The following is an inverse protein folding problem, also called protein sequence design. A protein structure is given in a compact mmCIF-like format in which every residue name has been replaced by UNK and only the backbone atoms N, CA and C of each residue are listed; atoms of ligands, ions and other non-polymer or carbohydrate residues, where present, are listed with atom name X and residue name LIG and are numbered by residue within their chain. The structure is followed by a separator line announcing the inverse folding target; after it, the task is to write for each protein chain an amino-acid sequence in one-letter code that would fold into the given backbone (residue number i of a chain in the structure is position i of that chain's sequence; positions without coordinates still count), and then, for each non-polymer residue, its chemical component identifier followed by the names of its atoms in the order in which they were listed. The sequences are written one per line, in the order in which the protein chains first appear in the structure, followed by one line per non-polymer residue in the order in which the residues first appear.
data_IF_151130479341
#
_entry.id   IF_151130479341
#
_cell.length_a   1.000
_cell.length_b   1.000
_cell.length_c   1.000
_cell.angle_alpha   90.00
_cell.angle_beta   90.00
_cell.angle_gamma   90.00
#
_symmetry.space_group_name_H-M   'P 1'
#
loop_
_entity.id
_entity.type
_entity.pdbx_description
1 polymer ?
#
# COMPACT_ATOMS: atom_id res chain seq x y z
N UNK A 1 -14.26 -9.11 -8.83
CA UNK A 1 -13.03 -9.79 -8.22
C UNK A 1 -12.10 -8.87 -7.81
N UNK A 2 -11.22 -7.82 -7.30
CA UNK A 2 -10.49 -7.15 -7.40
C UNK A 2 -9.12 -7.43 -7.49
N UNK A 3 -8.43 -7.60 -8.63
CA UNK A 3 -7.04 -8.41 -8.82
C UNK A 3 -5.89 -8.35 -7.88
N UNK A 4 -5.55 -6.82 -7.98
CA UNK A 4 -4.61 -6.01 -7.04
C UNK A 4 -4.71 -6.54 -5.65
N UNK A 5 -5.77 -6.69 -4.97
CA UNK A 5 -6.02 -7.45 -3.64
C UNK A 5 -5.64 -8.44 -3.65
N UNK A 6 -6.05 -9.09 -4.31
CA UNK A 6 -6.09 -10.71 -4.55
C UNK A 6 -4.95 -11.51 -4.42
N UNK A 7 -3.68 -10.67 -5.74
CA UNK A 7 -2.45 -10.85 -5.65
C UNK A 7 -1.64 -10.47 -4.79
N UNK A 8 -1.57 -9.23 -3.77
CA UNK A 8 -1.27 -8.85 -2.97
C UNK A 8 -1.63 -9.96 -1.72
N UNK A 9 -2.86 -10.43 -1.32
CA UNK A 9 -2.91 -11.08 -0.41
C UNK A 9 -2.46 -12.70 -0.48
N UNK A 10 -1.79 -13.03 -2.01
CA UNK A 10 -1.17 -14.57 -2.32
C UNK A 10 0.23 -14.46 -1.82
N UNK A 11 0.42 -13.03 -1.75
CA UNK A 11 1.95 -12.66 -1.23
C UNK A 11 2.41 -12.47 0.38
N UNK A 12 1.47 -13.13 1.11
CA UNK A 12 1.45 -12.34 2.57
C UNK A 12 1.00 -13.62 2.70
N UNK A 13 2.77 -14.07 3.71
CA UNK A 13 3.10 -15.57 4.27
C UNK A 13 3.08 -16.90 3.31
N UNK A 14 3.07 -18.16 4.38
CA UNK A 14 2.53 -19.36 3.55
C UNK A 14 1.19 -19.30 3.58
N UNK A 15 0.54 -20.48 3.02
CA UNK A 15 -0.60 -21.38 2.70
C UNK A 15 -1.22 -21.55 4.32
N UNK A 16 -0.27 -22.05 5.00
CA UNK A 16 -0.70 -22.61 6.31
C UNK A 16 -0.93 -20.92 7.16
N UNK A 17 -0.36 -19.92 7.44
CA UNK A 17 -0.88 -18.74 7.68
C UNK A 17 -1.95 -18.25 7.09
N UNK A 18 -2.11 -18.34 5.42
CA UNK A 18 -2.71 -17.94 4.58
C UNK A 18 -4.42 -17.97 5.16
N UNK A 19 -4.49 -19.57 5.60
CA UNK A 19 -5.77 -20.49 5.79
C UNK A 19 -6.42 -19.38 7.38
N UNK A 20 -5.71 -19.27 8.02
CA UNK A 20 -6.22 -18.61 9.32
C UNK A 20 -6.08 -17.00 9.05
N UNK A 21 -5.25 -16.22 8.39
CA UNK A 21 -5.73 -14.88 8.43
C UNK A 21 -6.79 -14.08 7.55
N UNK A 22 -7.41 -13.05 7.83
CA UNK A 22 -8.59 -12.93 7.38
C UNK A 22 -7.88 -11.25 7.26
N UNK A 23 -8.80 -10.25 5.83
CA UNK A 23 -8.13 -9.55 6.09
C UNK A 23 -8.71 -7.91 7.01
N UNK A 24 -9.14 -8.28 7.16
CA UNK A 24 -9.65 -7.44 8.59
C UNK A 24 -8.87 -7.52 9.79
N UNK A 25 -8.38 -9.11 9.82
CA UNK A 25 -7.20 -9.53 11.02
C UNK A 25 -6.04 -9.13 10.60
N UNK A 26 -5.35 -8.97 9.24
CA UNK A 26 -4.30 -8.59 8.96
C UNK A 26 -4.38 -6.82 8.79
N UNK A 27 -5.20 -6.14 8.50
CA UNK A 27 -5.29 -4.77 8.81
C UNK A 27 -5.20 -4.27 10.15
N UNK A 28 -6.03 -5.01 11.41
CA UNK A 28 -6.23 -4.65 12.71
C UNK A 28 -5.11 -5.04 13.12
N UNK A 29 -4.20 -5.93 13.06
CA UNK A 29 -3.41 -6.67 13.83
C UNK A 29 -2.13 -5.89 14.43
N UNK A 30 -1.27 -5.74 14.83
CA UNK A 30 -0.07 -5.07 15.01
C UNK A 30 1.02 -4.93 14.66
N UNK A 31 1.14 -5.94 13.61
CA UNK A 31 2.22 -5.95 12.74
C UNK A 31 2.46 -4.71 12.10
N UNK A 32 3.53 -4.28 11.58
CA UNK A 32 3.54 -2.45 10.87
C UNK A 32 3.59 -2.67 9.00
N UNK A 33 3.49 -4.26 8.82
CA UNK A 33 3.64 -4.29 7.35
C UNK A 33 1.71 -4.38 7.02
N UNK A 34 0.95 -4.56 7.25
CA UNK A 34 0.07 -4.69 6.65
C UNK A 34 -0.52 -4.95 5.41
N UNK A 35 -0.22 -5.38 4.70
CA UNK A 35 -0.38 -5.32 3.27
C UNK A 35 -1.62 -5.51 2.63
N UNK A 36 -2.41 -6.05 2.94
CA UNK A 36 -3.75 -6.25 2.29
C UNK A 36 -4.49 -4.68 2.63
N UNK A 37 -4.09 -3.78 3.01
CA UNK A 37 -4.40 -2.44 3.64
C UNK A 37 -3.79 -1.40 2.15
N UNK A 38 -2.71 -2.16 1.28
CA UNK A 38 -2.42 -1.28 0.11
C UNK A 38 -3.41 -0.73 -1.01
N UNK A 39 -3.72 -1.94 -1.52
CA UNK A 39 -5.13 -1.94 -2.70
C UNK A 39 -6.03 -0.98 -2.36
N UNK A 40 -6.23 -1.02 -1.08
CA UNK A 40 -7.19 -0.29 -0.33
C UNK A 40 -7.67 0.97 -0.65
N UNK A 41 -6.01 1.36 -0.25
CA UNK A 41 -5.44 2.93 0.10
C UNK A 41 -5.47 3.27 -1.62
N UNK A 42 -5.15 2.41 -2.22
CA UNK A 42 -5.00 3.17 -4.06
C UNK A 42 -6.31 2.85 -4.41
N UNK A 43 -6.77 2.34 -4.09
CA UNK A 43 -8.51 2.68 -4.40
C UNK A 43 -9.57 3.04 -4.44
N UNK A 44 -9.32 4.42 -3.21
CA UNK A 44 -9.51 5.07 -2.59
C UNK A 44 -11.20 4.28 -1.73
N UNK A 45 -10.77 3.25 -1.43
CA UNK A 45 -11.83 2.64 -0.88
C UNK A 45 -12.28 2.83 0.30
N UNK A 46 -13.75 2.17 1.20
CA UNK A 46 -14.44 2.56 2.39
C UNK A 46 -14.38 1.30 2.94
N UNK A 47 -14.15 1.38 4.27
CA UNK A 47 -14.41 0.82 5.57
C UNK A 47 -15.65 0.72 5.77
N UNK A 48 -16.45 -0.16 5.89
CA UNK A 48 -17.81 -0.41 6.89
C UNK A 48 -17.36 -0.16 8.09
N UNK A 49 -17.77 0.19 8.88
CA UNK A 49 -17.62 0.44 10.79
C UNK A 49 -18.69 0.10 11.26
N UNK A 50 -19.16 -0.80 12.56
CA UNK A 50 -20.30 -0.57 13.10
C UNK A 50 -20.37 -0.13 14.20
N UNK A 51 -21.21 -0.06 14.84
CA UNK A 51 -21.10 0.57 16.64
C UNK A 51 -22.51 0.75 17.05
N UNK A 52 -23.03 0.64 18.63
CA UNK A 52 -23.80 0.59 18.77
C UNK A 52 -25.05 1.36 18.00
N UNK A 53 -24.76 2.10 17.11
CA UNK A 53 -25.91 3.44 16.57
C UNK A 53 -25.77 2.84 15.05
N UNK A 54 -25.40 1.77 14.68
CA UNK A 54 -25.28 0.88 13.22
C UNK A 54 -23.97 1.28 12.36
N UNK A 55 -23.99 1.05 11.41
CA UNK A 55 -23.64 0.51 10.10
C UNK A 55 -22.87 2.40 9.64
N UNK A 56 -21.49 2.60 9.35
CA UNK A 56 -21.35 3.37 8.77
C UNK A 56 -20.25 3.69 7.96
N UNK A 57 -19.77 4.38 6.34
CA UNK A 57 -18.91 3.95 5.67
C UNK A 57 -17.60 5.46 5.71
N UNK A 58 -16.75 4.76 6.32
CA UNK A 58 -15.37 6.18 6.41
C UNK A 58 -14.50 5.70 5.42
N UNK A 59 -14.05 6.54 4.54
CA UNK A 59 -12.70 6.18 3.66
C UNK A 59 -11.66 5.55 4.31
N UNK A 60 -11.02 5.05 3.57
CA UNK A 60 -9.95 3.79 4.54
C UNK A 60 -8.61 4.81 5.02
N UNK A 61 -8.03 5.72 3.96
CA UNK A 61 -7.36 6.75 4.25
C UNK A 61 -7.82 7.71 5.28
N UNK A 62 -8.63 7.63 6.00
CA UNK A 62 -9.13 8.35 7.45
C UNK A 62 -9.25 7.46 8.59
N UNK A 63 -9.54 6.56 8.57
CA UNK A 63 -9.38 5.10 9.39
C UNK A 63 -8.41 5.13 9.84
N UNK A 64 -7.20 4.47 8.58
CA UNK A 64 -6.45 4.38 9.04
C UNK A 64 -4.66 5.66 8.08
N UNK A 65 -4.22 6.28 9.06
CA UNK A 65 -2.71 7.21 9.16
C UNK A 65 -1.76 6.50 9.36
N UNK A 66 -1.32 6.36 10.59
CA UNK A 66 -0.05 5.82 11.09
C UNK A 66 -0.62 4.41 11.93
N UNK A 67 -1.51 4.49 12.46
CA UNK A 67 -2.60 3.21 13.03
C UNK A 67 -3.79 3.57 12.66
N UNK A 68 -4.33 2.61 13.13
CA UNK A 68 -5.45 2.15 12.64
C UNK A 68 -6.68 3.12 14.11
N UNK A 69 -7.34 3.58 13.42
CA UNK A 69 -8.16 4.87 14.50
C UNK A 69 -9.77 4.04 14.88
N UNK A 70 -9.76 3.50 15.29
CA UNK A 70 -11.44 3.03 16.19
C UNK A 70 -10.92 3.22 17.27
N UNK A 71 -12.54 3.59 17.70
CA UNK A 71 -13.20 3.51 19.04
C UNK A 71 -13.37 1.83 19.64
N UNK A 72 -13.12 2.08 21.12
CA UNK A 72 -13.10 0.78 21.59
C UNK A 72 -14.55 -0.13 21.28
N UNK A 73 -15.62 0.39 20.76
CA UNK A 73 -16.85 -0.24 20.45
C UNK A 73 -17.13 -0.49 19.64
N UNK A 74 -16.07 0.31 18.55
CA UNK A 74 -15.89 -0.14 16.36
C UNK A 74 -15.32 -1.01 16.35
N UNK A 75 -15.46 -1.62 15.20
CA UNK A 75 -15.21 -2.95 14.68
C UNK A 75 -15.64 -3.28 13.10
N UNK A 76 -14.56 -3.40 12.62
CA UNK A 76 -14.58 -3.51 10.41
C UNK A 76 -15.61 -4.63 10.63
N UNK A 77 -16.68 -4.30 9.43
CA UNK A 77 -17.06 -5.12 9.06
C UNK A 77 -17.18 -5.55 7.61
N UNK A 78 -16.77 -4.87 6.67
CA UNK A 78 -16.26 -4.82 5.83
C UNK A 78 -15.77 -4.26 5.09
N UNK A 79 -15.35 -4.03 3.40
CA UNK A 79 -14.24 -2.90 2.89
C UNK A 79 -15.09 -2.82 1.62
N UNK A 80 -15.54 -1.68 0.93
CA UNK A 80 -16.00 -1.43 0.05
C UNK A 80 -15.29 -1.09 -1.26
N UNK A 81 -15.41 -1.39 -2.30
CA UNK A 81 -14.12 -1.05 -3.43
C UNK A 81 -15.18 -0.93 -4.81
N UNK A 82 -14.99 0.32 -5.08
CA UNK A 82 -15.88 0.99 -6.06
C UNK A 82 -15.02 -0.15 -7.05
N UNK A 83 -16.31 -0.58 -8.37
CA UNK A 83 -15.98 -1.39 -9.57
C UNK A 83 -14.97 -0.77 -10.37
N UNK A 84 -14.71 0.14 -10.70
CA UNK A 84 -14.11 0.82 -11.24
C UNK A 84 -12.90 1.07 -11.18
N UNK A 85 -12.17 0.74 -9.92
CA UNK A 85 -10.79 0.08 -9.52
C UNK A 85 -10.19 -1.14 -9.85
N UNK A 86 -11.41 -2.28 -10.00
CA UNK A 86 -11.26 -3.84 -10.70
C UNK A 86 -11.08 -4.36 -11.51
N UNK A 87 -10.75 -2.84 -12.59
CA UNK A 87 -10.68 -3.28 -14.18
C UNK A 87 -9.40 -2.03 -14.60
N UNK A 88 -9.03 -1.56 -13.21
CA UNK A 88 -7.91 -0.56 -14.20
C UNK A 88 -6.32 -1.52 -13.80
N UNK A 89 -5.25 -0.72 -15.19
CA UNK A 89 -4.03 -1.32 -14.75
C UNK A 89 -3.58 -1.16 -13.71
N UNK A 90 -2.87 -1.91 -13.29
CA UNK A 90 -2.33 -2.16 -11.59
C UNK A 90 -0.67 -2.98 -11.88
N UNK A 91 -0.05 -2.50 -10.50
CA UNK A 91 1.19 -2.80 -10.52
C UNK A 91 1.38 -3.97 -9.19
N UNK A 92 1.71 -4.99 -8.66
CA UNK A 92 1.91 -4.81 -7.77
C UNK A 92 3.41 -5.56 -7.09
N UNK A 93 4.55 -5.15 -6.75
CA UNK A 93 5.58 -5.53 -6.52
C UNK A 93 6.24 -5.86 -5.19
N UNK A 94 6.97 -6.92 -4.42
CA UNK A 94 7.63 -7.39 -3.31
C UNK A 94 9.00 -7.39 -3.35
N UNK A 95 9.68 -6.82 -2.81
CA UNK A 95 10.74 -7.30 -2.63
C UNK A 95 11.43 -7.26 -1.09
N UNK A 96 11.87 -8.66 -0.62
CA UNK A 96 12.27 -9.57 0.35
C UNK A 96 13.85 -9.85 0.74
N UNK A 97 14.34 -9.87 1.68
CA UNK A 97 15.86 -10.24 2.28
C UNK A 97 16.30 -11.32 1.47
N UNK A 98 15.52 -12.11 1.56
CA UNK A 98 16.26 -13.83 1.35
C UNK A 98 15.23 -14.32 0.09
N UNK A 99 13.88 -14.87 0.50
CA UNK A 99 12.74 -16.07 0.02
C UNK A 99 11.60 -14.88 -0.19
N UNK A 100 11.07 -15.65 -0.58
CA UNK A 100 9.48 -15.33 -1.36
C UNK A 100 8.52 -15.23 -0.07
N UNK A 101 8.92 -16.09 1.14
CA UNK A 101 8.14 -16.23 2.25
C UNK A 101 8.46 -15.27 3.91
N UNK A 102 9.15 -14.04 3.22
CA UNK A 102 9.81 -13.11 4.37
C UNK A 102 8.91 -12.06 4.51
N UNK A 103 8.97 -11.33 5.52
CA UNK A 103 8.61 -9.77 5.54
C UNK A 103 9.05 -9.25 4.84
N UNK A 104 8.42 -7.82 4.31
CA UNK A 104 8.76 -7.55 3.15
C UNK A 104 10.20 -6.58 3.49
N UNK A 105 10.96 -6.19 2.39
CA UNK A 105 11.95 -5.15 2.26
C UNK A 105 10.53 -3.89 2.74
N UNK A 106 10.48 -4.11 1.01
CA UNK A 106 9.33 -3.32 0.19
C UNK A 106 7.91 -3.63 -0.31
N UNK A 107 6.75 -4.11 0.41
CA UNK A 107 5.86 -3.68 -1.24
C UNK A 107 5.24 -2.87 -1.36
N UNK A 108 4.95 -2.72 -2.78
CA UNK A 108 4.04 -1.57 -3.55
C UNK A 108 3.28 -2.31 -4.24
N UNK A 109 1.95 -1.17 -3.96
CA UNK A 109 0.90 -1.62 -4.84
C UNK A 109 0.45 -0.52 -5.51
N UNK A 110 0.31 -0.28 -6.65
CA UNK A 110 0.25 0.65 -7.70
C UNK A 110 -0.92 0.55 -8.90
N UNK A 111 -1.88 1.36 -8.94
CA UNK A 111 -2.73 1.60 -9.96
C UNK A 111 -2.94 2.70 -10.92
N UNK A 112 -3.26 2.70 -12.19
CA UNK A 112 -3.42 3.55 -13.34
C UNK A 112 -4.51 4.20 -13.29
N UNK A 113 -5.07 5.49 -12.69
CA UNK A 113 -6.44 5.85 -13.11
C UNK A 113 -6.60 7.38 -14.05
N UNK A 114 -6.96 6.46 -15.31
CA UNK A 114 -6.72 7.66 -16.53
C UNK A 114 -4.97 7.88 -16.68
N UNK A 115 -4.22 8.89 -16.28
CA UNK A 115 -3.38 9.30 -16.91
C UNK A 115 -2.28 9.39 -15.60
N UNK A 116 -3.06 9.11 -14.24
CA UNK A 116 -2.35 9.35 -12.82
C UNK A 116 -2.31 7.97 -12.16
N UNK A 117 -1.16 7.77 -11.95
CA UNK A 117 -0.56 7.03 -10.59
C UNK A 117 -1.03 7.14 -9.49
N UNK A 118 -1.56 6.22 -8.56
CA UNK A 118 -1.43 5.97 -7.51
C UNK A 118 -0.71 5.24 -6.72
N UNK A 119 0.03 5.05 -5.86
CA UNK A 119 0.64 4.23 -5.11
C UNK A 119 0.87 3.91 -3.60
N UNK A 120 0.57 2.73 -3.24
CA UNK A 120 1.01 2.32 -1.50
C UNK A 120 1.70 1.67 -0.72
N UNK A 121 2.77 1.92 -0.27
CA UNK A 121 3.87 1.19 0.07
C UNK A 121 3.61 0.71 1.27
N UNK A 122 4.57 -0.33 1.90
CA UNK A 122 4.30 -1.18 3.26
C UNK A 122 5.86 -1.61 3.34
N UNK A 123 6.51 -1.95 4.19
CA UNK A 123 7.84 -2.25 5.03
C UNK A 123 8.86 -1.23 4.68
N UNK A 124 8.10 0.42 3.77
CA UNK A 124 9.18 1.38 3.57
C UNK A 124 9.23 2.22 4.96
N UNK A 125 8.44 2.22 5.56
CA UNK A 125 8.51 3.16 6.90
C UNK A 125 7.88 2.13 7.80
N UNK A 126 7.84 2.96 9.32
CA UNK A 126 6.77 1.70 10.49
C UNK A 126 5.18 1.45 10.27
N UNK A 127 4.88 2.08 9.19
CA UNK A 127 3.60 1.87 8.84
C UNK A 127 3.33 1.78 7.53
N UNK A 128 2.04 1.06 6.73
CA UNK A 128 1.87 1.34 5.44
C UNK A 128 1.53 3.06 4.98
N UNK A 129 1.98 3.25 4.06
CA UNK A 129 2.12 4.48 3.45
C UNK A 129 1.15 4.84 2.25
N UNK A 130 0.43 5.46 1.70
CA UNK A 130 0.04 6.26 0.30
C UNK A 130 0.58 8.25 0.33
N UNK A 131 1.57 8.51 -0.15
CA UNK A 131 2.22 10.05 -0.26
C UNK A 131 1.15 10.80 -1.46
N UNK A 132 0.24 11.48 -1.45
CA UNK A 132 -0.18 12.29 -2.85
C UNK A 132 1.05 13.06 -3.10
N UNK A 133 1.83 13.61 -2.41
CA UNK A 133 3.02 14.49 -2.48
C UNK A 133 3.83 13.22 -3.56
N UNK A 134 4.27 12.66 -3.23
CA UNK A 134 5.52 11.36 -4.17
C UNK A 134 4.35 10.85 -5.56
N UNK A 135 2.79 10.48 -5.19
CA UNK A 135 2.46 10.72 -6.57
C UNK A 135 2.33 11.49 -7.59
N UNK A 136 2.27 13.56 -7.10
CA UNK A 136 2.06 14.41 -7.81
C UNK A 136 3.78 14.58 -8.33
N UNK A 137 4.43 14.29 -7.86
CA UNK A 137 5.76 14.19 -8.34
C UNK A 137 5.91 13.57 -9.60
N UNK A 138 5.75 12.12 -9.02
CA UNK A 138 5.56 11.10 -10.42
C UNK A 138 4.84 11.29 -11.77
N UNK A 139 3.97 12.07 -11.48
CA UNK A 139 2.80 12.10 -12.74
C UNK A 139 3.08 13.47 -12.99
N UNK A 140 3.58 14.21 -13.12
CA UNK A 140 4.68 15.60 -13.39
C UNK A 140 5.32 15.50 -15.13
N UNK A 141 4.11 14.76 -15.73
CA UNK A 141 4.83 14.95 -17.74
C UNK A 141 5.75 16.13 -17.69
N UNK A 142 5.54 17.24 -17.28
CA UNK A 142 6.66 17.85 -17.75
C UNK A 142 7.75 18.41 -17.11
N UNK A 143 7.92 17.15 -16.42
CA UNK A 143 9.87 16.86 -16.12
C UNK A 143 10.42 15.80 -16.50
N UNK A 144 11.36 15.46 -16.43
CA UNK A 144 12.17 14.11 -17.37
C UNK A 144 11.79 12.99 -16.12
N UNK A 145 11.68 11.60 -16.07
CA UNK A 145 11.87 11.11 -15.44
C UNK A 145 12.74 10.85 -14.03
N UNK A 146 13.86 10.99 -14.42
CA UNK A 146 14.77 10.88 -13.19
C UNK A 146 14.59 12.30 -12.28
N UNK A 147 13.90 13.62 -12.62
CA UNK A 147 13.69 14.16 -11.79
C UNK A 147 12.27 13.82 -11.08
N UNK A 148 11.52 13.47 -11.46
CA UNK A 148 10.19 13.11 -11.08
C UNK A 148 10.69 12.39 -9.97
N UNK A 149 11.07 11.14 -10.08
CA UNK A 149 11.55 9.63 -9.09
C UNK A 149 12.16 10.63 -8.28
N UNK A 150 13.41 11.23 -8.49
CA UNK A 150 14.37 12.47 -7.61
C UNK A 150 13.34 12.91 -6.46
N UNK A 151 12.53 13.97 -7.27
CA UNK A 151 11.40 14.68 -6.15
C UNK A 151 10.88 13.75 -5.46
N UNK A 152 10.00 12.38 -5.76
CA UNK A 152 9.61 11.56 -5.24
C UNK A 152 10.01 11.16 -4.23
N UNK A 153 11.14 10.64 -4.51
CA UNK A 153 12.35 9.96 -3.34
C UNK A 153 12.83 10.93 -2.04
N UNK A 154 12.19 12.65 -2.12
CA UNK A 154 13.00 13.19 -1.50
C UNK A 154 11.26 13.44 -0.67
N UNK A 155 10.13 12.80 -1.31
CA UNK A 155 8.92 13.20 -0.29
C UNK A 155 8.34 12.13 0.18
N UNK A 156 9.40 11.11 0.70
CA UNK A 156 8.56 9.98 1.52
C UNK A 156 8.39 10.60 2.83
N UNK A 157 6.96 10.57 3.42
CA UNK A 157 6.72 11.32 4.39
C UNK A 157 6.80 11.21 5.85
N UNK A 158 7.87 9.76 5.61
CA UNK A 158 8.40 9.50 7.30
C UNK A 158 10.01 9.02 7.14
N UNK A 159 10.45 8.88 8.32
CA UNK A 159 11.28 8.17 8.18
C UNK A 159 11.68 6.66 7.55
N UNK A 160 12.57 6.42 6.65
CA UNK A 160 12.54 5.05 6.19
C UNK A 160 12.71 3.89 6.98
N UNK A 161 12.47 2.86 7.18
CA UNK A 161 12.49 2.13 8.04
C UNK A 161 14.16 1.14 8.05
N UNK A 162 14.83 1.16 9.23
CA UNK A 162 15.90 0.83 9.82
C UNK A 162 15.48 -0.36 10.19
N UNK A 163 15.71 -1.73 9.81
CA UNK A 163 15.68 -2.83 11.00
C UNK A 163 16.55 -3.87 10.61
N UNK A 164 16.72 -5.69 11.13
CA UNK A 164 17.22 -6.51 10.85
C UNK A 164 16.81 -6.90 9.59
N UNK A 165 15.78 -6.38 8.85
CA UNK A 165 15.70 -7.09 7.10
C UNK A 165 16.44 -6.29 5.99
N UNK A 166 16.64 -5.18 6.78
CA UNK A 166 17.21 -3.93 6.06
C UNK A 166 17.49 -2.58 6.26
N UNK A 167 18.66 -2.12 5.67
CA UNK A 167 19.10 -0.49 6.30
C UNK A 167 17.95 0.01 5.50
N UNK A 168 18.02 1.82 6.13
CA UNK A 168 17.23 3.11 5.60
C UNK A 168 17.59 2.85 4.06
N UNK A 169 18.97 2.76 4.19
CA UNK A 169 20.03 3.15 2.62
C UNK A 169 19.25 2.24 1.12
N UNK A 170 19.61 0.80 1.75
CA UNK A 170 19.12 -0.04 1.23
C UNK A 170 17.79 -0.33 0.48
N UNK A 171 16.71 0.24 1.44
CA UNK A 171 15.14 0.40 1.36
C UNK A 171 14.61 1.40 0.11
N UNK A 172 15.80 2.81 0.17
CA UNK A 172 15.78 3.30 -0.72
C UNK A 172 16.23 3.57 -2.04
N UNK A 173 16.81 2.92 -2.15
CA UNK A 173 17.71 2.50 -3.57
C UNK A 173 16.53 1.16 -3.56
N UNK A 174 15.97 0.68 -3.48
CA UNK A 174 14.73 -0.38 -3.44
C UNK A 174 13.72 0.54 -4.07
N UNK A 175 13.51 1.58 -3.31
CA UNK A 175 12.32 2.32 -3.98
C UNK A 175 12.56 2.83 -5.04
N UNK A 176 14.02 3.87 -5.22
CA UNK A 176 14.35 4.24 -6.31
C UNK A 176 13.86 2.92 -7.81
N UNK A 177 14.39 1.80 -7.86
CA UNK A 177 14.50 0.95 -8.49
C UNK A 177 12.72 0.54 -8.87
N UNK A 178 12.09 0.59 -8.25
CA UNK A 178 10.62 0.71 -8.03
C UNK A 178 9.90 1.27 -8.68
N UNK A 179 10.39 2.58 -8.10
CA UNK A 179 9.30 3.67 -8.97
C UNK A 179 10.10 3.52 -10.61
N UNK A 180 10.91 3.28 -10.78
CA UNK A 180 11.68 3.54 -12.44
C UNK A 180 10.41 1.67 -13.25
N UNK A 181 10.05 1.34 -11.97
CA UNK A 181 9.02 0.15 -12.87
C UNK A 181 7.92 0.38 -12.79
N UNK A 182 7.64 1.54 -11.87
CA UNK A 182 6.11 2.20 -11.69
C UNK A 182 6.10 2.45 -13.38
N UNK A 183 6.97 3.51 -13.27
CA UNK A 183 6.91 4.29 -15.05
C UNK A 183 6.86 3.39 -16.40
N UNK A 184 8.28 2.48 -15.78
CA UNK A 184 8.37 1.84 -17.40
C UNK A 184 6.80 1.22 -17.36
N UNK A 185 6.03 0.67 -16.30
CA UNK A 185 5.09 -0.76 -16.86
C UNK A 185 3.83 0.15 -16.55
N UNK A 186 3.73 1.23 -15.93
CA UNK A 186 2.18 1.98 -15.81
C UNK A 186 2.65 2.84 -17.02
N UNK A 187 3.22 3.57 -17.80
CA UNK A 187 3.41 4.57 -18.88
C UNK A 187 3.45 6.01 -18.59
N UNK A 188 3.77 6.52 -17.07
CA UNK A 188 4.20 7.38 -16.79
C UNK A 188 5.29 8.03 -16.59
#
# INVERSE_FOLDING_TARGET
LFPLLSLTVQRIADHTVQDKITLGGNICGTIIYKEGLLPLLVSDSYAVVADYRGLRNIPVKDIFQRELKLNEEEFIVSFVIRRCYTELPYLHAKRTKSDKINYPLITLAAILEGNKVKMAFSGLCRYPIRSVTMEDWLNSSSLPEALRIQYALKSVPDFILEDLEGSASYRRFLLESMLHEVSSKLGV
#
